data_IF_424802702662
#
_entry.id   IF_424802702662
#
_cell.length_a   1.000
_cell.length_b   1.000
_cell.length_c   1.000
_cell.angle_alpha   90.00
_cell.angle_beta   90.00
_cell.angle_gamma   90.00
#
_symmetry.space_group_name_H-M   'P 1'
#
loop_
_entity.id
_entity.type
_entity.pdbx_description
1 polymer ?
#
# COMPACT_ATOMS: atom_id res chain seq x y z
N UNK A 1 -23.72 -28.47 1.72
CA UNK A 1 -22.02 -28.66 1.74
C UNK A 1 -22.04 -28.18 0.11
N UNK A 2 -20.75 -27.79 0.54
CA UNK A 2 -19.76 -26.94 -0.62
C UNK A 2 -19.49 -28.50 -1.69
N UNK A 3 -19.51 -28.64 -3.03
CA UNK A 3 -19.23 -29.46 -3.86
C UNK A 3 -17.37 -29.43 -3.74
N UNK A 4 -16.84 -30.63 -4.50
CA UNK A 4 -15.39 -30.62 -4.26
C UNK A 4 -14.94 -29.46 -5.30
N UNK A 5 -15.76 -29.01 -6.82
CA UNK A 5 -15.31 -28.27 -7.84
C UNK A 5 -15.28 -27.26 -6.97
N UNK A 6 -16.40 -26.18 -6.52
CA UNK A 6 -16.68 -25.07 -5.82
C UNK A 6 -14.96 -25.15 -4.39
N UNK A 7 -14.90 -25.94 -3.50
CA UNK A 7 -13.53 -25.99 -3.22
C UNK A 7 -12.64 -26.07 -3.96
N UNK A 8 -12.20 -26.08 -5.23
CA UNK A 8 -11.19 -26.30 -5.94
C UNK A 8 -10.90 -24.87 -6.48
N UNK A 9 -11.93 -24.16 -6.96
CA UNK A 9 -12.41 -23.09 -7.14
C UNK A 9 -11.96 -21.82 -6.70
N UNK A 10 -12.19 -21.94 -4.98
CA UNK A 10 -12.16 -21.13 -4.06
C UNK A 10 -10.84 -21.18 -4.12
N UNK A 11 -10.24 -21.76 -3.92
CA UNK A 11 -8.57 -22.53 -3.49
C UNK A 11 -7.71 -21.69 -4.67
N UNK A 12 -8.05 -22.16 -6.11
CA UNK A 12 -7.42 -21.10 -6.95
C UNK A 12 -7.54 -19.62 -7.08
N UNK A 13 -8.48 -19.21 -6.97
CA UNK A 13 -8.72 -17.77 -6.63
C UNK A 13 -8.87 -17.02 -5.22
N UNK A 14 -7.95 -17.81 -4.34
CA UNK A 14 -7.37 -17.50 -2.83
C UNK A 14 -5.31 -17.61 -3.55
N UNK A 15 -5.51 -18.42 -4.13
CA UNK A 15 -4.22 -18.99 -4.65
C UNK A 15 -3.33 -17.53 -5.34
N UNK A 16 -4.23 -16.69 -6.71
CA UNK A 16 -3.83 -16.25 -7.61
C UNK A 16 -4.13 -14.83 -6.92
N UNK A 17 -5.20 -14.39 -5.85
CA UNK A 17 -5.28 -13.38 -5.18
C UNK A 17 -3.50 -13.15 -4.25
N UNK A 18 -3.25 -14.84 -3.80
CA UNK A 18 -1.46 -14.21 -2.52
C UNK A 18 -0.50 -14.06 -3.80
N UNK A 19 -0.66 -14.60 -4.98
CA UNK A 19 0.56 -14.59 -5.86
C UNK A 19 0.55 -13.05 -6.28
N UNK A 20 -0.44 -12.64 -6.73
CA UNK A 20 -0.49 -11.12 -6.71
C UNK A 20 0.33 -10.26 -5.73
N UNK A 21 0.01 -10.68 -4.45
CA UNK A 21 0.90 -10.02 -3.20
C UNK A 21 2.38 -10.06 -3.36
N UNK A 22 2.67 -11.11 -3.86
CA UNK A 22 3.94 -11.51 -4.12
C UNK A 22 4.74 -10.65 -5.40
N UNK A 23 3.88 -10.54 -6.25
CA UNK A 23 4.73 -9.88 -7.89
C UNK A 23 3.92 -8.54 -7.52
N UNK A 24 4.97 -7.72 -6.41
CA UNK A 24 4.30 -6.29 -6.58
C UNK A 24 5.87 -5.79 -7.19
N UNK A 25 5.92 -5.87 -8.56
CA UNK A 25 6.84 -5.18 -9.41
C UNK A 25 6.63 -3.54 -8.88
N UNK A 26 7.57 -3.18 -8.88
CA UNK A 26 7.54 -1.82 -8.60
C UNK A 26 7.98 -1.26 -6.91
N UNK A 27 8.59 0.28 -6.96
CA UNK A 27 8.46 0.66 -5.78
C UNK A 27 7.44 1.49 -5.13
N UNK A 28 6.88 0.76 -3.80
CA UNK A 28 6.14 1.11 -2.94
C UNK A 28 6.40 2.31 -1.96
N UNK A 29 5.69 3.56 -1.83
CA UNK A 29 5.92 4.33 -0.91
C UNK A 29 4.72 4.70 -0.17
N UNK A 30 4.53 4.17 1.41
CA UNK A 30 3.75 4.06 2.27
C UNK A 30 4.06 5.41 3.25
N UNK A 31 2.54 5.98 3.48
CA UNK A 31 2.76 7.36 4.10
C UNK A 31 1.91 6.98 5.40
N UNK A 32 2.58 7.06 6.65
CA UNK A 32 1.76 7.01 8.21
C UNK A 32 0.78 8.47 8.16
N UNK A 33 -0.70 7.81 8.53
CA UNK A 33 -1.87 8.33 8.05
C UNK A 33 -2.48 7.99 9.61
N UNK A 34 -2.20 7.60 10.82
CA UNK A 34 -2.78 7.88 11.79
C UNK A 34 -2.97 8.90 12.24
N UNK A 35 -3.50 9.27 13.77
CA UNK A 35 -3.87 10.25 14.40
C UNK A 35 -2.56 11.67 14.47
N UNK A 36 -1.58 11.26 14.94
CA UNK A 36 -0.67 11.95 14.48
C UNK A 36 0.05 12.39 13.64
N UNK A 37 0.31 11.42 12.85
CA UNK A 37 0.44 11.52 11.38
C UNK A 37 -0.59 12.59 10.79
N UNK A 38 -1.73 12.64 10.87
CA UNK A 38 -2.04 14.03 10.18
C UNK A 38 -2.27 14.66 10.75
N UNK A 39 -2.54 15.17 12.06
CA UNK A 39 -2.13 16.11 13.20
C UNK A 39 -0.46 16.72 12.60
N UNK A 40 0.78 16.15 12.21
CA UNK A 40 1.74 16.35 12.00
C UNK A 40 2.22 16.69 10.04
N UNK A 41 0.84 16.66 9.94
CA UNK A 41 0.62 17.31 8.31
C UNK A 41 1.06 16.22 7.38
N UNK A 42 0.36 14.75 7.63
CA UNK A 42 0.75 13.45 6.35
C UNK A 42 -0.39 13.68 5.20
N UNK A 43 -1.70 14.60 5.70
CA UNK A 43 -2.45 14.50 4.21
C UNK A 43 -1.49 15.48 2.76
N UNK A 44 -1.35 16.53 2.84
CA UNK A 44 -0.70 17.25 2.59
C UNK A 44 0.70 16.72 1.40
N UNK A 45 1.05 15.98 2.33
CA UNK A 45 2.66 14.80 2.05
C UNK A 45 1.96 13.59 0.99
N UNK A 46 0.82 13.31 1.95
CA UNK A 46 0.23 11.82 0.84
C UNK A 46 -0.23 12.70 -0.43
N UNK A 47 -0.92 13.65 -0.89
CA UNK A 47 -1.36 13.94 -1.78
C UNK A 47 -0.25 14.56 -3.31
N UNK A 48 0.65 15.36 -2.26
CA UNK A 48 1.77 15.49 -3.04
C UNK A 48 2.53 14.61 -3.86
N UNK A 49 2.58 13.23 -2.88
CA UNK A 49 3.50 11.84 -3.25
C UNK A 49 2.60 11.27 -4.53
N UNK A 50 1.09 11.76 -4.44
CA UNK A 50 0.27 10.95 -5.61
C UNK A 50 0.29 11.93 -6.89
N UNK A 51 0.28 13.37 -6.49
CA UNK A 51 0.65 14.44 -7.57
C UNK A 51 1.45 14.01 -8.44
N UNK A 52 2.83 14.08 -8.02
CA UNK A 52 4.01 13.89 -8.95
C UNK A 52 3.88 12.44 -9.50
N UNK A 53 3.51 11.39 -8.58
CA UNK A 53 3.78 10.25 -9.62
C UNK A 53 3.01 10.25 -10.74
N UNK A 54 1.36 10.50 -10.62
CA UNK A 54 0.96 10.97 -11.66
C UNK A 54 1.23 12.04 -12.53
N UNK A 55 1.78 13.08 -12.37
CA UNK A 55 2.54 14.13 -13.17
C UNK A 55 3.47 13.31 -14.15
N UNK A 56 4.16 12.32 -13.21
CA UNK A 56 5.63 12.09 -14.14
C UNK A 56 5.10 10.37 -14.91
N UNK A 57 3.94 10.13 -14.74
CA UNK A 57 3.17 8.85 -15.11
C UNK A 57 3.93 7.23 -14.52
N UNK A 58 4.50 7.22 -13.76
CA UNK A 58 5.25 6.79 -13.12
C UNK A 58 4.23 5.13 -12.67
N UNK A 59 4.38 4.27 -13.67
CA UNK A 59 3.20 2.86 -13.68
C UNK A 59 4.01 1.93 -12.69
N UNK A 60 4.80 2.34 -12.30
CA UNK A 60 5.45 1.25 -11.08
C UNK A 60 5.87 1.80 -9.48
N UNK A 61 5.14 2.86 -9.65
CA UNK A 61 5.12 3.30 -8.09
C UNK A 61 3.58 3.85 -7.75
N UNK A 62 3.42 2.68 -6.60
CA UNK A 62 2.52 2.90 -5.62
C UNK A 62 2.23 3.50 -4.16
N UNK A 63 1.72 4.61 -4.10
CA UNK A 63 1.54 5.67 -2.81
C UNK A 63 0.33 4.54 -2.58
N UNK A 64 0.34 4.49 -1.02
CA UNK A 64 -0.47 3.66 -0.31
C UNK A 64 -0.63 4.47 1.30
N UNK A 65 -1.30 4.21 1.84
CA UNK A 65 -1.40 4.55 3.38
C UNK A 65 -1.42 3.61 4.13
N UNK A 66 -0.54 4.10 5.39
CA UNK A 66 -0.41 2.49 6.69
C UNK A 66 -0.95 3.14 7.89
N UNK A 67 -1.19 2.95 8.89
CA UNK A 67 -1.77 3.36 10.30
C UNK A 67 -0.26 3.50 11.14
N UNK A 68 -0.65 3.74 12.54
CA UNK A 68 0.36 4.45 13.24
C UNK A 68 1.17 3.01 13.26
N UNK A 69 2.90 3.35 13.37
CA UNK A 69 4.12 2.35 13.62
C UNK A 69 4.57 2.65 14.94
N UNK A 70 3.97 3.41 15.72
CA UNK A 70 4.28 3.40 17.56
C UNK A 70 5.95 4.47 17.28
N UNK A 71 6.00 5.22 16.28
CA UNK A 71 7.41 6.15 16.53
C UNK A 71 6.78 8.10 16.02
N UNK A 72 5.59 8.30 17.27
CA UNK A 72 5.07 9.59 16.60
C UNK A 72 6.03 10.73 16.55
N UNK A 73 7.05 10.64 17.41
CA UNK A 73 8.02 12.58 17.37
C UNK A 73 8.22 12.65 15.94
N UNK A 74 8.22 11.58 14.91
CA UNK A 74 9.17 11.45 13.19
C UNK A 74 7.85 11.21 12.49
N UNK A 75 6.63 11.96 12.94
CA UNK A 75 5.91 11.91 11.69
C UNK A 75 5.67 13.27 10.89
N UNK A 76 5.09 13.48 10.16
CA UNK A 76 5.21 12.34 8.87
C UNK A 76 5.97 11.41 8.49
N UNK A 77 5.72 9.98 8.90
CA UNK A 77 6.95 8.92 8.54
C UNK A 77 6.44 8.31 6.80
N UNK A 78 7.05 8.44 6.14
CA UNK A 78 7.35 7.54 4.63
C UNK A 78 8.16 7.04 4.26
N UNK A 79 7.91 5.38 4.53
CA UNK A 79 8.33 4.52 4.17
C UNK A 79 8.21 3.86 2.42
N UNK A 80 9.38 3.22 1.72
CA UNK A 80 9.71 3.23 0.59
C UNK A 80 10.18 1.69 0.12
N UNK A 81 9.59 0.73 -0.16
CA UNK A 81 10.03 -0.26 -0.53
C UNK A 81 10.09 -0.82 -2.16
N UNK A 82 11.61 -1.13 -2.36
CA UNK A 82 12.54 -0.96 -3.03
C UNK A 82 12.20 -2.27 -3.82
N UNK A 83 12.12 -2.88 -4.77
CA UNK A 83 12.35 -4.89 -5.39
C UNK A 83 14.00 -4.59 -5.28
#
# INVERSE_FOLDING_TARGET
MKTIQELEEIRKKTLDRINIRKEREGTRVVVGMATCGISAGARPVLKALVEEVNKRNLQHVIVSQTGCIGICEYEPIVEVYRP
#
